data_IF_023557259908
#
_entry.id   IF_023557259908
#
_cell.length_a   1.000
_cell.length_b   1.000
_cell.length_c   1.000
_cell.angle_alpha   90.00
_cell.angle_beta   90.00
_cell.angle_gamma   90.00
#
_symmetry.space_group_name_H-M   'P 1'
#
loop_
_entity.id
_entity.type
_entity.pdbx_description
1 polymer ?
#
# COMPACT_ATOMS: atom_id res chain seq x y z
N UNK A 1 42.63 3.85 11.04
CA UNK A 1 44.03 3.06 12.13
C UNK A 1 43.82 1.77 11.74
N UNK A 2 43.84 1.04 10.49
CA UNK A 2 43.44 -0.98 11.50
C UNK A 2 44.34 -1.52 12.23
N UNK A 3 43.78 -2.05 13.19
CA UNK A 3 43.97 -2.63 14.57
C UNK A 3 44.95 -3.82 13.59
N UNK A 4 46.10 -3.84 14.23
CA UNK A 4 47.00 -4.99 13.90
C UNK A 4 46.69 -6.63 14.24
N UNK A 5 45.69 -7.28 13.89
CA UNK A 5 45.64 -8.58 14.30
C UNK A 5 46.55 -9.60 14.34
N UNK A 6 47.15 -9.79 15.74
CA UNK A 6 48.38 -11.16 15.51
C UNK A 6 47.16 -12.48 15.17
N UNK A 7 47.89 -13.28 14.26
CA UNK A 7 47.14 -14.36 14.51
C UNK A 7 47.99 -15.42 14.86
N UNK A 8 47.50 -16.15 15.79
CA UNK A 8 48.70 -17.00 16.69
C UNK A 8 47.75 -18.57 16.25
N UNK A 9 47.04 -18.72 14.92
CA UNK A 9 46.88 -20.40 14.54
C UNK A 9 47.47 -20.44 13.37
N UNK A 10 47.97 -21.89 13.34
CA UNK A 10 48.60 -22.96 12.24
C UNK A 10 48.07 -22.81 11.39
N UNK A 11 46.34 -22.59 11.28
CA UNK A 11 45.68 -22.57 9.94
C UNK A 11 45.51 -21.23 9.09
N UNK A 12 45.69 -20.77 8.18
CA UNK A 12 45.25 -19.88 7.45
C UNK A 12 44.25 -19.19 7.26
N UNK A 13 43.58 -18.24 8.07
CA UNK A 13 42.05 -17.58 7.91
C UNK A 13 41.64 -17.01 6.92
N UNK A 14 41.26 -17.72 5.66
CA UNK A 14 40.83 -17.11 4.84
C UNK A 14 39.96 -15.95 4.50
N UNK A 15 39.30 -15.75 5.66
CA UNK A 15 38.28 -14.43 5.54
C UNK A 15 39.34 -13.67 6.73
N UNK A 16 39.64 -12.25 6.74
CA UNK A 16 39.59 -11.44 7.84
C UNK A 16 38.51 -11.34 8.58
N UNK A 17 39.18 -11.12 10.17
CA UNK A 17 37.76 -11.33 11.01
C UNK A 17 37.29 -9.98 10.65
N UNK A 18 35.97 -8.96 10.74
CA UNK A 18 34.98 -8.42 10.51
C UNK A 18 35.66 -7.37 12.41
N UNK A 19 35.67 -6.46 12.07
CA UNK A 19 35.51 -5.39 13.38
C UNK A 19 34.75 -5.13 13.58
N UNK A 20 34.02 -5.73 14.94
CA UNK A 20 32.88 -6.17 15.63
C UNK A 20 31.92 -5.17 15.99
N UNK A 21 32.49 -4.10 16.17
CA UNK A 21 32.20 -2.45 16.47
C UNK A 21 31.95 -1.57 15.26
N UNK A 22 32.05 -2.44 14.33
CA UNK A 22 31.73 -1.24 13.07
C UNK A 22 30.23 -0.73 12.92
N UNK A 23 29.15 -2.04 13.22
CA UNK A 23 27.90 -2.12 13.58
C UNK A 23 27.24 -0.60 14.34
N UNK A 24 27.84 -0.33 15.26
CA UNK A 24 27.78 1.02 16.29
C UNK A 24 28.18 1.78 15.63
N UNK A 25 29.17 2.22 15.35
CA UNK A 25 30.68 3.39 14.71
C UNK A 25 29.72 3.62 13.41
N UNK A 26 29.46 2.84 12.11
CA UNK A 26 29.08 3.30 10.99
C UNK A 26 27.53 3.40 11.36
N UNK A 27 26.50 3.17 11.92
CA UNK A 27 25.33 3.40 12.35
C UNK A 27 25.64 4.76 12.53
N UNK A 28 26.30 5.28 13.72
CA UNK A 28 26.56 6.03 14.65
C UNK A 28 26.72 7.77 13.39
N UNK A 29 27.94 7.31 12.58
CA UNK A 29 28.67 8.09 11.72
C UNK A 29 27.35 8.37 10.57
N UNK A 30 26.76 7.15 10.30
CA UNK A 30 25.34 7.90 9.07
C UNK A 30 24.36 8.73 9.55
N UNK A 31 24.03 7.88 11.22
CA UNK A 31 23.14 9.10 11.80
C UNK A 31 23.48 10.77 11.85
N UNK A 32 24.65 11.07 12.33
CA UNK A 32 25.39 12.54 12.18
C UNK A 32 25.56 12.77 10.81
N UNK A 33 25.86 12.06 9.81
CA UNK A 33 25.82 12.20 8.25
C UNK A 33 27.79 13.00 8.58
N UNK A 34 28.61 12.74 9.50
CA UNK A 34 29.57 13.53 9.82
C UNK A 34 30.49 13.15 8.61
N UNK A 35 30.91 14.59 8.22
CA UNK A 35 32.36 14.70 7.19
C UNK A 35 31.32 15.16 5.85
N UNK A 36 30.05 14.99 5.68
CA UNK A 36 29.38 15.45 4.44
C UNK A 36 29.01 16.64 4.45
N UNK A 37 29.09 17.60 2.91
CA UNK A 37 28.59 18.80 3.54
C UNK A 37 27.18 18.49 3.22
N UNK A 38 26.88 19.87 4.19
CA UNK A 38 25.86 20.18 4.48
C UNK A 38 24.66 19.77 3.26
N UNK A 39 25.32 20.63 1.98
CA UNK A 39 24.39 20.36 0.76
C UNK A 39 24.26 18.84 0.06
N UNK A 40 25.38 17.76 0.48
CA UNK A 40 24.97 16.49 0.30
C UNK A 40 24.35 15.72 1.25
N UNK A 41 24.31 16.19 1.98
CA UNK A 41 23.75 15.26 3.20
C UNK A 41 22.00 14.97 2.87
N UNK A 42 22.10 13.65 3.04
CA UNK A 42 20.59 12.55 2.66
C UNK A 42 19.74 13.54 3.67
N UNK A 43 18.56 13.87 2.54
CA UNK A 43 17.28 14.09 3.44
C UNK A 43 16.12 12.95 3.92
N UNK A 44 16.83 11.74 3.71
CA UNK A 44 15.88 10.70 4.31
C UNK A 44 16.32 9.55 5.25
N UNK A 45 17.75 10.24 5.66
CA UNK A 45 18.65 9.55 6.33
C UNK A 45 19.59 10.27 7.80
N UNK A 46 19.33 9.74 8.93
CA UNK A 46 19.86 10.06 9.99
C UNK A 46 19.25 11.21 10.83
N UNK A 47 19.71 12.33 11.72
CA UNK A 47 19.27 13.47 12.12
C UNK A 47 18.81 14.29 10.82
N UNK A 48 19.15 14.47 9.52
CA UNK A 48 18.97 15.32 8.56
C UNK A 48 17.41 14.42 7.84
N UNK A 49 16.86 13.43 7.82
CA UNK A 49 15.81 12.67 7.82
C UNK A 49 14.84 12.58 8.63
N UNK A 50 15.04 12.91 10.06
CA UNK A 50 14.31 13.31 11.56
C UNK A 50 14.15 14.92 10.98
N UNK A 51 14.61 16.22 10.91
CA UNK A 51 14.32 17.46 10.72
C UNK A 51 13.33 17.51 9.50
N UNK A 52 13.78 17.02 8.60
CA UNK A 52 12.92 16.93 7.31
C UNK A 52 11.55 16.20 7.45
N UNK A 53 11.32 15.30 8.53
CA UNK A 53 9.81 14.75 9.01
C UNK A 53 9.09 15.96 10.05
N UNK A 54 9.83 16.59 10.60
CA UNK A 54 9.25 17.53 11.28
C UNK A 54 8.90 18.84 10.50
N UNK A 55 9.61 19.58 10.01
CA UNK A 55 9.98 20.91 9.24
C UNK A 55 9.42 20.41 7.63
N UNK A 56 8.65 21.05 6.71
CA UNK A 56 8.40 22.71 7.24
C UNK A 56 6.99 22.38 8.31
N UNK A 57 7.02 23.27 9.24
CA UNK A 57 6.20 23.64 10.57
C UNK A 57 5.60 25.15 9.98
N UNK A 58 4.44 24.67 9.70
CA UNK A 58 3.69 25.99 8.57
C UNK A 58 2.14 26.33 10.11
N UNK A 59 2.21 27.56 9.82
CA UNK A 59 1.14 28.03 10.96
C UNK A 59 -0.16 27.53 10.49
N UNK A 60 -1.30 27.61 11.16
CA UNK A 60 -2.97 27.52 10.79
C UNK A 60 -3.19 28.27 9.86
N UNK A 61 -3.36 29.46 10.04
CA UNK A 61 -3.34 30.26 8.64
C UNK A 61 -2.56 30.26 7.17
N UNK A 62 -1.59 29.31 7.38
CA UNK A 62 -0.58 29.40 6.35
C UNK A 62 0.10 30.59 5.66
N UNK A 63 0.36 31.30 6.83
CA UNK A 63 0.96 32.98 6.68
C UNK A 63 2.09 33.11 6.96
N UNK A 64 2.31 32.02 7.64
CA UNK A 64 3.89 31.58 7.53
C UNK A 64 4.58 30.41 7.74
N UNK A 65 5.60 29.92 7.13
CA UNK A 65 6.20 28.53 7.30
C UNK A 65 7.87 28.78 8.38
N UNK A 66 7.88 27.75 9.31
CA UNK A 66 9.50 27.02 9.30
C UNK A 66 9.67 26.26 8.82
N UNK A 67 10.78 26.56 8.32
CA UNK A 67 11.88 25.90 7.30
C UNK A 67 13.69 25.65 8.27
N UNK A 68 13.66 24.06 7.81
CA UNK A 68 14.69 24.06 8.43
C UNK A 68 16.19 23.97 7.37
N UNK A 69 16.77 24.46 7.66
CA UNK A 69 18.52 24.67 6.52
C UNK A 69 19.23 23.45 6.62
N UNK A 70 20.18 23.86 7.74
CA UNK A 70 20.89 22.39 8.05
C UNK A 70 21.75 22.47 9.79
N UNK A 71 21.67 21.43 10.07
CA UNK A 71 22.53 21.69 11.82
C UNK A 71 23.85 21.56 11.64
N UNK A 72 24.24 22.05 13.28
CA UNK A 72 26.16 22.07 13.10
C UNK A 72 25.96 21.62 14.82
N UNK A 73 27.20 20.98 15.00
CA UNK A 73 27.65 19.91 16.06
C UNK A 73 28.93 21.00 16.11
N UNK A 74 29.32 21.68 17.35
CA UNK A 74 30.29 21.91 17.69
C UNK A 74 31.14 21.07 18.40
N UNK A 75 32.18 21.35 18.78
CA UNK A 75 33.36 20.92 19.77
C UNK A 75 32.89 21.04 21.09
N UNK A 76 32.99 19.29 21.77
CA UNK A 76 32.49 19.34 23.61
C UNK A 76 33.19 20.18 24.08
N UNK A 77 32.61 20.76 25.05
CA UNK A 77 33.08 21.08 26.00
C UNK A 77 34.21 20.69 27.08
N UNK A 78 34.03 19.30 27.17
CA UNK A 78 34.97 18.96 28.14
C UNK A 78 35.72 17.46 27.55
N UNK A 79 36.81 16.66 27.47
CA UNK A 79 37.66 15.72 27.04
C UNK A 79 36.72 14.42 27.92
N UNK A 80 37.02 13.53 26.93
CA UNK A 80 36.76 11.69 27.56
C UNK A 80 37.56 11.47 29.20
N UNK A 81 37.96 11.72 29.57
CA UNK A 81 39.08 11.90 30.69
C UNK A 81 38.37 12.68 31.92
N UNK A 82 38.11 13.92 31.80
CA UNK A 82 37.74 15.01 32.11
C UNK A 82 35.65 14.56 32.46
N UNK A 83 35.27 13.92 31.13
CA UNK A 83 33.56 14.01 31.67
C UNK A 83 33.52 12.35 32.95
N UNK A 84 34.54 11.66 32.60
CA UNK A 84 34.84 10.57 33.75
C UNK A 84 34.97 10.85 34.83
N UNK A 85 36.22 11.37 35.05
CA UNK A 85 36.31 12.02 36.56
C UNK A 85 35.45 12.80 37.36
N UNK A 86 34.83 13.63 36.62
CA UNK A 86 33.43 15.17 36.80
C UNK A 86 32.52 14.23 36.72
N UNK A 87 32.07 13.09 36.38
CA UNK A 87 30.75 12.08 36.12
C UNK A 87 29.83 13.16 35.49
N UNK A 88 30.37 13.73 34.49
CA UNK A 88 29.85 14.24 33.49
C UNK A 88 29.35 13.37 31.86
N UNK A 89 28.83 13.82 30.94
CA UNK A 89 28.41 13.08 29.92
C UNK A 89 29.07 14.38 28.97
N UNK A 90 29.65 13.30 28.06
CA UNK A 90 30.65 13.43 26.63
C UNK A 90 29.63 13.79 25.40
N UNK A 91 29.83 15.02 25.46
CA UNK A 91 28.43 15.69 24.38
C UNK A 91 28.94 17.10 23.88
N UNK A 92 28.34 17.02 22.42
CA UNK A 92 28.54 18.64 21.94
C UNK A 92 27.34 19.51 22.07
N UNK A 93 27.53 20.76 21.41
CA UNK A 93 26.24 22.07 21.56
C UNK A 93 26.18 21.41 19.95
N UNK A 94 24.70 21.26 19.85
CA UNK A 94 23.86 21.34 18.26
C UNK A 94 23.58 22.54 18.67
N UNK A 95 23.11 23.14 17.04
CA UNK A 95 22.82 24.30 16.14
C UNK A 95 21.74 24.05 15.24
N UNK A 96 20.90 24.33 15.16
CA UNK A 96 20.10 24.15 13.54
C UNK A 96 19.38 25.69 12.98
N UNK A 97 20.00 25.61 12.00
CA UNK A 97 19.70 26.86 10.66
C UNK A 97 18.32 26.84 10.79
N UNK A 98 17.45 27.66 11.00
CA UNK A 98 16.20 27.62 10.54
C UNK A 98 15.84 28.78 9.81
N UNK A 99 15.17 28.70 8.71
CA UNK A 99 14.52 30.03 7.76
C UNK A 99 13.00 29.95 8.20
N UNK A 100 12.75 31.33 8.56
CA UNK A 100 11.23 31.62 8.47
C UNK A 100 10.58 32.78 7.89
N UNK A 101 9.63 32.03 7.02
CA UNK A 101 8.76 32.64 5.27
C UNK A 101 7.81 32.98 5.87
N UNK A 102 7.53 33.86 5.74
CA UNK A 102 5.75 35.21 5.52
C UNK A 102 5.68 35.11 4.41
N UNK A 103 4.68 34.74 4.34
CA UNK A 103 3.66 35.11 3.35
C UNK A 103 2.35 35.88 3.20
N UNK A 104 2.23 36.87 2.11
CA UNK A 104 1.28 37.52 1.80
C UNK A 104 0.09 36.79 0.94
N UNK A 105 -0.97 36.71 1.39
CA UNK A 105 -1.94 35.74 0.69
C UNK A 105 -2.89 37.13 0.16
N UNK A 106 -3.02 36.63 -1.21
CA UNK A 106 -3.92 38.17 -2.22
C UNK A 106 -5.19 37.13 -1.72
N UNK A 107 -6.33 37.60 -1.06
CA UNK A 107 -7.88 36.77 -1.30
C UNK A 107 -8.46 37.05 -2.11
N UNK A 108 -8.06 37.44 -3.10
CA UNK A 108 -9.02 37.40 -4.67
C UNK A 108 -8.14 36.77 -5.63
N UNK A 109 -7.47 36.12 -5.43
CA UNK A 109 -6.36 35.03 -6.38
C UNK A 109 -5.98 33.77 -5.69
N UNK A 110 -5.91 33.96 -4.41
CA UNK A 110 -5.47 32.15 -3.50
C UNK A 110 -4.09 32.23 -3.86
N UNK A 111 -3.33 33.32 -4.33
CA UNK A 111 -1.61 33.43 -4.39
C UNK A 111 -0.93 33.65 -3.44
N UNK A 112 0.06 33.28 -3.38
CA UNK A 112 1.26 33.04 -1.90
C UNK A 112 2.13 33.59 -2.62
N UNK A 113 2.64 35.05 -2.07
CA UNK A 113 3.47 35.87 -2.38
C UNK A 113 4.89 36.18 -1.02
N UNK A 114 6.02 35.57 -1.32
CA UNK A 114 7.14 35.57 0.26
C UNK A 114 6.62 37.52 0.31
N UNK A 115 7.08 37.75 1.43
CA UNK A 115 6.79 39.12 1.95
C UNK A 115 8.04 39.47 3.09
N UNK A 116 8.71 38.10 3.40
CA UNK A 116 9.97 38.20 4.34
C UNK A 116 10.53 37.02 4.85
N UNK A 117 11.87 36.52 4.55
CA UNK A 117 12.11 35.69 4.89
C UNK A 117 13.46 36.45 6.03
N UNK A 118 13.59 35.22 7.22
CA UNK A 118 14.54 35.34 8.15
C UNK A 118 15.43 34.60 8.52
N UNK A 119 16.53 34.38 8.29
CA UNK A 119 17.06 32.93 8.90
C UNK A 119 17.96 33.36 10.45
N UNK A 120 18.20 32.22 11.03
CA UNK A 120 18.74 32.44 12.43
C UNK A 120 19.58 31.19 12.70
N UNK A 121 20.25 30.80 13.69
CA UNK A 121 20.93 29.87 14.36
C UNK A 121 20.42 29.53 15.72
N UNK A 122 19.91 28.49 16.12
CA UNK A 122 19.02 28.37 17.20
C UNK A 122 19.76 27.21 17.49
N UNK A 123 20.08 27.64 19.29
CA UNK A 123 21.00 26.32 20.27
C UNK A 123 19.79 25.17 20.27
N UNK A 124 19.86 24.26 19.72
CA UNK A 124 18.67 23.40 19.79
C UNK A 124 18.77 22.03 20.87
N UNK A 125 20.23 22.06 21.79
CA UNK A 125 20.80 21.18 23.14
C UNK A 125 21.74 20.80 22.57
N UNK A 126 22.49 19.79 23.64
CA UNK A 126 23.65 18.68 23.81
C UNK A 126 23.21 17.31 22.65
N UNK A 127 24.22 16.84 22.25
CA UNK A 127 23.72 15.55 21.46
C UNK A 127 24.74 14.88 22.38
N UNK A 128 24.74 13.94 22.46
CA UNK A 128 26.01 12.84 23.49
C UNK A 128 26.85 12.22 22.23
N UNK A 129 28.29 12.69 22.15
CA UNK A 129 29.02 12.08 21.73
C UNK A 129 29.68 10.68 21.54
N UNK A 130 29.84 9.35 20.44
CA UNK A 130 30.32 8.17 20.67
C UNK A 130 31.70 8.31 20.92
N UNK A 131 32.54 7.48 21.73
CA UNK A 131 34.20 7.69 21.75
C UNK A 131 34.92 6.81 20.79
N UNK A 132 35.97 6.70 20.16
CA UNK A 132 36.35 5.81 19.13
C UNK A 132 35.90 4.14 19.61
N UNK A 133 36.00 3.81 20.63
CA UNK A 133 35.62 2.30 21.18
C UNK A 133 33.96 2.15 21.05
N UNK A 134 33.22 2.78 20.43
CA UNK A 134 31.58 2.21 20.09
C UNK A 134 30.73 2.55 21.70
N UNK A 135 31.77 3.35 22.51
CA UNK A 135 30.55 3.87 23.41
C UNK A 135 30.02 5.17 24.00
N UNK A 136 29.08 5.11 25.03
CA UNK A 136 29.15 6.76 25.21
C UNK A 136 29.22 6.92 26.92
N UNK A 137 29.62 7.74 27.35
CA UNK A 137 29.93 8.51 28.31
C UNK A 137 28.84 9.35 28.73
N UNK A 138 27.89 8.73 29.86
CA UNK A 138 26.67 9.42 30.23
C UNK A 138 27.10 9.37 31.64
N UNK A 139 26.72 10.84 32.65
CA UNK A 139 27.22 11.02 34.22
C UNK A 139 28.31 10.38 34.44
N UNK A 140 29.48 10.31 33.77
CA UNK A 140 31.02 9.38 33.81
C UNK A 140 30.60 7.92 33.64
N UNK A 141 29.95 7.41 33.08
CA UNK A 141 29.67 6.02 32.99
C UNK A 141 29.97 5.81 31.75
N UNK A 142 30.60 5.10 31.08
CA UNK A 142 30.67 4.35 30.01
C UNK A 142 29.35 3.28 29.56
N UNK A 143 28.66 3.72 28.50
CA UNK A 143 27.54 3.03 28.10
C UNK A 143 27.95 1.95 26.75
N UNK A 144 26.99 1.60 26.28
CA UNK A 144 26.77 1.00 25.07
C UNK A 144 25.52 0.71 24.71
N UNK A 145 24.88 0.86 23.61
CA UNK A 145 23.73 0.72 22.93
C UNK A 145 23.40 -0.57 22.13
N UNK A 146 22.99 -1.68 22.96
CA UNK A 146 23.23 -2.69 22.57
C UNK A 146 21.55 -3.15 21.71
N UNK A 147 22.14 -3.60 20.36
CA UNK A 147 21.14 -3.84 19.12
C UNK A 147 20.59 -4.72 19.28
N UNK A 148 18.88 -4.51 18.80
CA UNK A 148 17.96 -5.63 19.11
C UNK A 148 17.65 -6.07 17.49
N UNK A 149 17.49 -6.90 17.33
CA UNK A 149 17.19 -7.41 16.28
C UNK A 149 15.37 -7.06 15.60
N UNK A 150 14.89 -6.68 15.04
CA UNK A 150 13.56 -6.26 14.16
C UNK A 150 13.44 -7.05 13.08
N UNK A 151 12.40 -7.40 13.10
CA UNK A 151 11.52 -7.73 11.35
C UNK A 151 11.89 -6.52 10.48
N UNK A 152 12.51 -6.52 9.15
CA UNK A 152 12.57 -6.25 8.07
C UNK A 152 11.77 -5.32 8.04
N UNK A 153 11.56 -3.71 7.19
CA UNK A 153 10.54 -3.03 6.66
C UNK A 153 9.87 -4.04 5.75
N UNK A 154 8.94 -3.99 5.05
CA UNK A 154 8.29 -4.39 3.53
C UNK A 154 7.17 -5.64 4.09
N UNK A 155 6.92 -6.19 2.89
CA UNK A 155 5.29 -7.31 2.67
C UNK A 155 5.65 -8.40 2.80
N UNK A 156 5.11 -8.90 4.07
CA UNK A 156 5.44 -10.62 4.46
C UNK A 156 4.25 -11.77 3.94
N UNK A 157 4.34 -12.57 3.25
CA UNK A 157 3.15 -13.22 2.47
C UNK A 157 3.60 -14.40 3.78
N UNK A 158 2.39 -14.81 4.30
CA UNK A 158 1.84 -16.39 5.49
C UNK A 158 1.02 -16.93 5.07
N UNK A 159 0.92 -18.43 5.60
CA UNK A 159 -0.28 -18.92 5.35
C UNK A 159 -0.32 -20.14 6.34
N UNK A 160 -1.19 -20.37 7.09
CA UNK A 160 -1.60 -21.39 7.80
C UNK A 160 -0.69 -22.83 7.79
N UNK A 161 -0.96 -23.37 6.81
CA UNK A 161 -0.96 -24.75 6.65
C UNK A 161 -2.42 -25.37 6.79
N UNK A 162 -3.29 -25.03 6.95
CA UNK A 162 -4.84 -25.57 7.27
C UNK A 162 -4.81 -25.55 8.38
N UNK A 163 -3.92 -25.30 9.43
CA UNK A 163 -4.05 -25.54 11.06
C UNK A 163 -4.87 -25.05 11.79
N UNK A 164 -5.47 -23.64 11.03
CA UNK A 164 -6.39 -23.18 12.23
C UNK A 164 -7.57 -23.25 12.34
N UNK A 165 -8.54 -23.81 11.58
CA UNK A 165 -8.97 -24.55 11.35
C UNK A 165 -10.07 -25.93 10.70
N UNK A 166 -10.71 -26.24 11.70
CA UNK A 166 -11.15 -27.76 11.30
C UNK A 166 -11.55 -27.79 10.03
N UNK A 167 -11.95 -27.14 9.03
CA UNK A 167 -11.97 -27.43 7.69
C UNK A 167 -10.90 -27.57 6.37
N UNK A 168 -9.44 -27.18 7.06
CA UNK A 168 -7.94 -27.87 6.76
C UNK A 168 -7.88 -26.83 5.60
N UNK A 169 -8.61 -25.69 5.43
CA UNK A 169 -8.35 -24.77 4.40
C UNK A 169 -6.78 -24.14 4.75
N UNK A 170 -6.46 -23.85 4.08
CA UNK A 170 -5.31 -22.52 4.17
C UNK A 170 -5.78 -21.59 4.09
N UNK A 171 -5.70 -20.66 5.38
CA UNK A 171 -5.87 -19.81 5.39
C UNK A 171 -4.39 -18.88 5.09
N UNK A 172 -4.56 -17.75 4.60
CA UNK A 172 -3.76 -16.48 3.62
C UNK A 172 -3.38 -15.35 4.46
N UNK A 173 -2.46 -14.64 4.81
CA UNK A 173 -1.92 -13.66 5.38
C UNK A 173 -0.94 -12.90 4.66
N UNK A 174 -0.80 -11.45 5.13
CA UNK A 174 0.17 -10.42 4.60
C UNK A 174 0.25 -9.60 5.43
N UNK A 175 1.58 -9.41 6.28
CA UNK A 175 1.93 -8.10 7.18
C UNK A 175 2.58 -7.55 6.29
N UNK A 176 2.16 -6.06 6.43
CA UNK A 176 3.21 -4.74 6.04
C UNK A 176 3.47 -3.95 7.41
N UNK A 177 4.93 -3.92 7.11
CA UNK A 177 5.49 -3.40 8.37
C UNK A 177 6.64 -2.52 7.51
N UNK A 178 6.22 -1.18 8.27
CA UNK A 178 6.70 -0.06 7.82
C UNK A 178 8.10 0.17 8.41
N UNK A 179 8.93 1.15 7.75
CA UNK A 179 10.25 1.45 8.26
C UNK A 179 9.86 2.17 9.85
N UNK A 180 9.19 2.98 10.13
CA UNK A 180 8.86 3.49 11.45
C UNK A 180 6.77 3.69 11.19
N UNK A 181 5.83 3.31 12.14
CA UNK A 181 4.76 3.18 12.31
C UNK A 181 4.16 2.33 13.20
N UNK A 182 2.87 1.99 12.65
CA UNK A 182 1.75 1.00 12.57
C UNK A 182 1.93 -0.27 12.16
N UNK A 183 1.81 -1.48 12.27
CA UNK A 183 2.00 -2.77 11.40
C UNK A 183 0.66 -2.42 10.63
N UNK A 184 0.00 -3.28 9.42
CA UNK A 184 -0.93 -3.56 9.03
C UNK A 184 -1.31 -5.09 8.46
N UNK A 185 -1.70 -5.69 9.27
CA UNK A 185 -2.03 -7.51 8.98
C UNK A 185 -3.33 -7.44 8.37
N UNK A 186 -2.92 -8.00 6.97
CA UNK A 186 -4.61 -8.46 6.46
C UNK A 186 -4.75 -10.27 6.59
N UNK A 187 -5.80 -10.71 7.23
CA UNK A 187 -6.29 -11.82 7.24
C UNK A 187 -7.01 -12.48 6.56
N UNK A 188 -7.58 -13.57 5.86
CA UNK A 188 -8.54 -14.47 5.00
C UNK A 188 -9.29 -15.20 6.29
N UNK A 189 -10.64 -14.63 6.14
CA UNK A 189 -11.05 -16.15 6.97
C UNK A 189 -11.46 -17.29 6.34
N UNK A 190 -12.75 -18.32 7.24
CA UNK A 190 -12.76 -19.36 6.23
C UNK A 190 -13.57 -19.66 5.62
N UNK A 191 -14.49 -18.02 5.65
CA UNK A 191 -15.49 -17.49 4.51
C UNK A 191 -14.95 -17.27 3.45
N UNK A 192 -13.70 -16.98 3.29
CA UNK A 192 -12.90 -16.33 2.66
C UNK A 192 -13.35 -14.46 2.42
N UNK A 193 -13.51 -14.06 3.38
CA UNK A 193 -13.83 -12.98 3.87
C UNK A 193 -11.89 -12.28 4.32
N UNK A 194 -11.97 -11.24 3.70
CA UNK A 194 -10.57 -10.28 3.88
C UNK A 194 -10.96 -9.55 4.94
N UNK A 195 -10.00 -9.26 6.33
CA UNK A 195 -10.00 -8.62 7.42
C UNK A 195 -8.40 -7.63 7.55
N UNK A 196 -9.23 -6.54 8.00
CA UNK A 196 -7.47 -5.97 8.06
C UNK A 196 -7.18 -5.70 9.75
N UNK A 197 -6.32 -5.79 10.40
CA UNK A 197 -5.78 -4.99 11.68
C UNK A 197 -4.87 -4.03 11.50
N UNK A 198 -4.78 -3.02 12.77
CA UNK A 198 -3.97 -2.05 12.72
C UNK A 198 -2.91 -1.92 13.76
N UNK A 199 -2.47 -2.46 13.57
CA UNK A 199 -1.38 -1.91 15.39
C UNK A 199 -1.81 -3.37 15.88
N UNK A 200 -2.44 -4.63 15.53
CA UNK A 200 -2.88 -6.05 16.37
C UNK A 200 -4.38 -5.86 17.23
N UNK A 201 -5.09 -4.33 16.81
CA UNK A 201 -6.34 -4.17 17.42
C UNK A 201 -7.13 -4.92 16.97
N UNK A 202 -8.32 -4.68 16.92
CA UNK A 202 -9.90 -5.39 16.48
C UNK A 202 -9.50 -5.34 14.78
N UNK A 203 -10.15 -6.63 14.52
CA UNK A 203 -9.61 -7.14 13.20
C UNK A 203 -11.47 -6.40 12.25
N UNK A 204 -11.17 -5.56 11.12
CA UNK A 204 -12.04 -4.96 10.42
C UNK A 204 -12.28 -5.23 8.93
N UNK A 205 -13.12 -5.60 8.36
CA UNK A 205 -13.36 -6.13 6.49
C UNK A 205 -12.11 -4.97 6.01
N UNK A 206 -11.50 -5.48 5.20
CA UNK A 206 -10.71 -4.45 4.52
C UNK A 206 -11.08 -3.61 3.56
N UNK A 207 -12.32 -3.65 3.03
CA UNK A 207 -13.23 -2.63 2.34
C UNK A 207 -13.04 -1.26 3.03
N UNK A 208 -13.35 -1.38 4.70
CA UNK A 208 -13.29 -0.06 4.99
C UNK A 208 -12.11 0.36 5.04
N UNK A 209 -11.26 0.09 5.24
CA UNK A 209 -9.49 0.94 4.81
C UNK A 209 -9.67 1.39 3.35
N UNK A 210 -9.95 0.52 2.66
CA UNK A 210 -10.02 1.08 1.09
C UNK A 210 -10.99 2.20 1.10
N UNK A 211 -11.81 2.34 1.58
CA UNK A 211 -13.26 3.11 1.32
C UNK A 211 -13.20 4.53 2.32
N UNK A 212 -11.93 4.52 3.86
CA UNK A 212 -11.39 5.43 4.55
C UNK A 212 -10.49 6.24 3.59
N UNK A 213 -9.36 5.62 2.61
CA UNK A 213 -8.40 5.89 1.64
C UNK A 213 -9.35 6.71 0.30
N UNK A 214 -10.64 6.80 0.41
CA UNK A 214 -11.50 7.10 -0.82
C UNK A 214 -11.65 6.55 -2.02
N UNK A 215 -11.35 5.70 -1.86
CA UNK A 215 -11.63 4.22 -3.15
C UNK A 215 -13.88 4.48 -2.71
N UNK A 216 -14.05 4.38 -3.96
CA UNK A 216 -15.83 4.11 -4.24
C UNK A 216 -15.53 2.69 -4.04
N UNK A 217 -17.01 2.02 -3.94
CA UNK A 217 -17.24 0.56 -4.13
C UNK A 217 -16.83 0.44 -5.55
N UNK A 218 -17.62 0.82 -6.42
CA UNK A 218 -17.28 0.60 -7.60
C UNK A 218 -15.80 0.88 -8.19
N UNK A 219 -14.77 1.32 -7.37
CA UNK A 219 -13.56 1.74 -7.61
C UNK A 219 -12.92 0.54 -7.23
N UNK A 220 -13.19 0.05 -5.84
CA UNK A 220 -12.70 -1.15 -5.49
C UNK A 220 -12.92 -2.59 -5.91
N UNK A 221 -14.00 -2.47 -6.94
CA UNK A 221 -14.42 -3.86 -7.39
C UNK A 221 -13.38 -3.98 -9.25
N UNK A 222 -13.74 -2.31 -9.46
CA UNK A 222 -12.55 -2.55 -10.59
C UNK A 222 -11.34 -2.33 -10.65
N UNK A 223 -10.57 -2.24 -9.24
CA UNK A 223 -9.35 -2.57 -8.96
C UNK A 223 -9.08 -3.93 -8.71
N UNK A 224 -9.99 -4.27 -8.19
CA UNK A 224 -9.20 -5.85 -7.99
C UNK A 224 -10.16 -7.25 -9.34
N UNK A 225 -11.01 -6.89 -10.18
CA UNK A 225 -11.71 -7.61 -10.95
C UNK A 225 -11.74 -6.90 -12.01
N UNK A 226 -11.61 -7.73 -13.36
CA UNK A 226 -12.09 -7.14 -14.68
C UNK A 226 -13.16 -7.41 -15.03
N UNK A 227 -14.01 -6.62 -15.71
CA UNK A 227 -15.28 -6.45 -15.61
C UNK A 227 -15.94 -7.47 -17.25
N UNK A 228 -16.49 -8.04 -17.85
CA UNK A 228 -17.09 -8.94 -18.52
C UNK A 228 -18.45 -8.02 -19.23
N UNK A 229 -18.10 -7.88 -20.20
CA UNK A 229 -20.01 -6.80 -20.89
C UNK A 229 -20.44 -8.09 -20.86
N UNK A 230 -21.76 -8.16 -21.23
CA UNK A 230 -23.20 -8.66 -21.72
C UNK A 230 -23.96 -7.99 -22.53
N UNK A 231 -24.89 -8.19 -23.77
CA UNK A 231 -25.85 -7.47 -24.08
C UNK A 231 -26.93 -8.77 -23.75
N UNK A 232 -28.28 -7.94 -23.37
CA UNK A 232 -29.59 -8.67 -23.75
C UNK A 232 -30.24 -8.53 -25.03
N UNK A 233 -30.70 -8.91 -25.55
CA UNK A 233 -31.49 -8.59 -26.93
C UNK A 233 -32.94 -9.51 -26.69
N UNK A 234 -32.88 -10.36 -25.76
CA UNK A 234 -34.49 -10.66 -25.86
C UNK A 234 -33.92 -11.83 -24.77
N UNK A 235 -35.24 -12.97 -24.34
CA UNK A 235 -35.66 -13.09 -23.33
C UNK A 235 -34.72 -14.58 -23.32
N UNK A 236 -34.36 -14.96 -24.41
CA UNK A 236 -33.73 -16.21 -24.61
C UNK A 236 -32.47 -16.18 -25.27
N UNK A 237 -31.96 -14.44 -25.71
CA UNK A 237 -30.40 -14.14 -26.25
C UNK A 237 -29.72 -13.45 -25.37
N UNK A 238 -28.73 -13.75 -24.90
CA UNK A 238 -27.62 -13.15 -24.43
C UNK A 238 -25.91 -13.41 -25.26
N UNK A 239 -25.65 -12.59 -25.48
CA UNK A 239 -24.40 -12.19 -26.05
C UNK A 239 -23.53 -11.49 -25.42
N UNK A 240 -22.21 -12.26 -24.65
CA UNK A 240 -21.10 -11.76 -23.71
C UNK A 240 -20.09 -11.22 -25.14
N UNK A 241 -19.63 -10.43 -24.96
CA UNK A 241 -18.71 -9.22 -25.79
C UNK A 241 -17.40 -9.84 -25.37
N UNK A 242 -16.88 -9.95 -27.16
CA UNK A 242 -15.33 -10.59 -26.96
C UNK A 242 -14.15 -9.39 -26.31
N UNK A 243 -13.34 -9.72 -24.93
CA UNK A 243 -11.99 -9.28 -24.80
C UNK A 243 -10.90 -9.95 -24.98
N UNK A 244 -9.75 -9.61 -25.89
CA UNK A 244 -8.49 -10.11 -26.18
C UNK A 244 -8.01 -10.59 -24.80
N UNK A 245 -8.46 -9.85 -23.93
CA UNK A 245 -7.29 -10.44 -22.22
C UNK A 245 -8.30 -11.49 -21.57
N UNK A 246 -9.58 -11.20 -22.32
CA UNK A 246 -10.63 -12.24 -21.02
C UNK A 246 -10.70 -13.97 -21.64
N UNK A 247 -10.17 -14.68 -21.28
CA UNK A 247 -10.26 -15.94 -21.94
C UNK A 247 -11.15 -16.75 -20.86
N UNK A 248 -12.24 -17.35 -21.59
CA UNK A 248 -13.10 -18.15 -20.10
C UNK A 248 -13.00 -19.75 -21.22
N UNK A 249 -13.06 -20.59 -20.27
CA UNK A 249 -12.61 -22.36 -20.58
C UNK A 249 -14.29 -22.16 -20.99
N UNK A 250 -15.47 -22.24 -21.53
CA UNK A 250 -16.55 -22.71 -21.95
C UNK A 250 -16.40 -23.21 -23.09
N UNK A 251 -18.10 -24.27 -22.93
CA UNK A 251 -18.48 -24.59 -24.34
C UNK A 251 -19.40 -23.80 -25.20
N UNK A 252 -18.85 -23.60 -26.40
CA UNK A 252 -19.88 -22.47 -27.31
C UNK A 252 -21.36 -23.44 -27.24
N UNK A 253 -22.38 -21.78 -27.06
CA UNK A 253 -23.76 -22.33 -27.06
C UNK A 253 -24.52 -22.56 -28.33
N UNK A 254 -23.74 -21.66 -29.02
CA UNK A 254 -24.12 -21.59 -31.11
C UNK A 254 -22.80 -22.37 -31.26
N UNK A 255 -23.04 -22.33 -32.83
CA UNK A 255 -22.22 -22.15 -33.60
C UNK A 255 -20.98 -20.67 -33.88
N UNK A 256 -19.73 -20.69 -33.40
CA UNK A 256 -19.18 -19.49 -34.14
C UNK A 256 -18.61 -19.61 -35.08
N UNK A 257 -19.25 -18.30 -35.87
CA UNK A 257 -18.73 -18.64 -37.41
C UNK A 257 -17.74 -16.84 -37.71
N UNK A 258 -17.04 -16.99 -38.33
CA UNK A 258 -16.16 -15.39 -38.69
C UNK A 258 -17.04 -15.08 -39.99
N UNK A 259 -16.56 -13.85 -40.36
CA UNK A 259 -17.40 -13.07 -41.30
C UNK A 259 -17.01 -13.71 -42.53
N UNK A 260 -16.56 -14.78 -42.50
CA UNK A 260 -16.64 -15.44 -43.95
C UNK A 260 -17.66 -16.38 -44.29
N UNK A 261 -17.97 -17.05 -43.28
CA UNK A 261 -18.71 -18.24 -43.56
C UNK A 261 -18.28 -19.41 -42.67
N UNK A 262 -16.96 -19.56 -41.93
CA UNK A 262 -16.13 -20.95 -41.77
C UNK A 262 -16.48 -20.66 -39.98
N UNK A 263 -16.88 -21.99 -39.67
CA UNK A 263 -17.36 -22.10 -38.49
C UNK A 263 -16.05 -22.41 -37.83
N UNK A 264 -15.93 -21.58 -36.87
CA UNK A 264 -14.36 -21.70 -36.00
C UNK A 264 -14.61 -22.80 -34.94
N UNK A 265 -15.51 -22.78 -34.14
CA UNK A 265 -16.28 -23.78 -33.03
C UNK A 265 -17.79 -23.92 -33.40
N UNK A 266 -18.07 -25.52 -32.75
CA UNK A 266 -19.44 -26.05 -33.13
C UNK A 266 -19.79 -26.08 -32.00
N UNK A 267 -20.99 -25.59 -32.16
CA UNK A 267 -22.48 -25.57 -30.30
C UNK A 267 -21.51 -26.84 -29.55
N UNK A 268 -21.98 -26.51 -28.77
CA UNK A 268 -21.33 -27.81 -27.73
C UNK A 268 -19.74 -28.18 -27.83
N UNK A 269 -18.85 -27.70 -28.30
CA UNK A 269 -17.46 -28.00 -28.44
C UNK A 269 -17.52 -26.93 -27.54
N UNK A 270 -16.05 -27.41 -26.43
CA UNK A 270 -15.32 -26.12 -25.78
C UNK A 270 -14.58 -25.51 -26.50
N UNK A 271 -14.16 -24.10 -26.39
CA UNK A 271 -13.64 -22.91 -26.53
C UNK A 271 -11.71 -23.14 -25.94
N UNK A 272 -11.15 -22.99 -26.69
CA UNK A 272 -9.77 -23.55 -26.95
C UNK A 272 -9.01 -22.20 -26.60
N UNK A 273 -8.22 -21.93 -26.16
CA UNK A 273 -7.53 -20.80 -25.86
C UNK A 273 -6.78 -20.80 -27.68
N UNK A 274 -6.72 -22.00 -28.19
CA UNK A 274 -6.52 -21.75 -30.00
C UNK A 274 -7.96 -20.78 -30.74
N UNK A 275 -8.91 -21.66 -30.18
CA UNK A 275 -9.83 -20.72 -31.22
C UNK A 275 -10.50 -19.43 -30.21
N UNK A 276 -10.15 -19.28 -29.30
CA UNK A 276 -10.33 -17.78 -28.78
C UNK A 276 -9.31 -16.97 -29.79
N UNK A 277 -8.13 -17.27 -29.80
CA UNK A 277 -7.30 -16.66 -30.64
C UNK A 277 -7.64 -16.02 -31.62
N UNK A 278 -8.29 -17.31 -32.81
CA UNK A 278 -8.73 -17.02 -33.88
C UNK A 278 -10.33 -16.16 -34.02
N UNK A 279 -10.68 -16.49 -32.99
CA UNK A 279 -12.14 -15.87 -33.06
C UNK A 279 -11.79 -14.02 -32.62
N UNK A 280 -10.93 -13.62 -31.93
CA UNK A 280 -10.53 -12.42 -31.43
C UNK A 280 -9.73 -11.83 -32.73
N UNK A 281 -8.85 -12.42 -33.68
CA UNK A 281 -8.39 -12.22 -34.96
C UNK A 281 -9.33 -12.09 -35.97
N UNK A 282 -10.52 -13.13 -35.94
CA UNK A 282 -11.52 -13.11 -37.10
C UNK A 282 -12.67 -11.54 -36.30
N UNK A 283 -12.16 -10.93 -35.73
CA UNK A 283 -13.06 -9.46 -34.87
C UNK A 283 -14.25 -9.75 -34.90
N UNK A 284 -14.85 -11.09 -34.17
CA UNK A 284 -15.97 -11.14 -33.33
C UNK A 284 -16.37 -10.70 -32.17
N UNK A 285 -17.30 -9.29 -32.21
CA UNK A 285 -17.36 -8.74 -31.11
C UNK A 285 -18.22 -9.09 -30.07
N UNK A 286 -19.21 -10.19 -30.42
CA UNK A 286 -20.20 -10.89 -29.46
C UNK A 286 -20.30 -12.52 -29.65
N UNK A 287 -20.29 -12.76 -28.68
CA UNK A 287 -21.10 -14.48 -28.96
C UNK A 287 -22.36 -14.88 -27.76
N UNK A 288 -22.59 -15.77 -28.51
CA UNK A 288 -23.85 -15.95 -27.92
C UNK A 288 -23.60 -16.98 -26.84
N UNK A 289 -24.30 -16.65 -25.77
CA UNK A 289 -24.20 -17.70 -24.33
C UNK A 289 -25.61 -17.99 -24.07
N UNK A 290 -25.12 -18.91 -22.78
CA UNK A 290 -26.82 -19.16 -22.34
C UNK A 290 -27.30 -18.50 -21.23
N UNK A 291 -28.90 -18.26 -20.90
CA UNK A 291 -29.02 -17.48 -20.48
C UNK A 291 -28.99 -17.60 -19.03
N UNK A 292 -28.42 -18.90 -18.44
CA UNK A 292 -28.23 -19.33 -17.02
C UNK A 292 -26.71 -19.17 -17.24
N UNK A 293 -26.22 -18.41 -17.75
CA UNK A 293 -24.36 -18.20 -17.70
C UNK A 293 -24.57 -17.12 -16.80
N UNK A 294 -25.29 -16.43 -16.58
CA UNK A 294 -25.23 -15.21 -15.78
C UNK A 294 -25.85 -15.56 -14.29
N UNK A 295 -26.39 -16.51 -13.92
CA UNK A 295 -26.31 -17.01 -12.81
C UNK A 295 -25.55 -17.06 -11.71
N UNK A 296 -25.63 -16.55 -10.46
CA UNK A 296 -24.50 -16.34 -9.46
C UNK A 296 -23.49 -15.41 -10.11
N UNK A 297 -23.70 -15.05 -11.18
CA UNK A 297 -22.47 -14.10 -11.45
C UNK A 297 -22.94 -12.66 -10.63
N UNK A 298 -21.68 -11.15 -10.46
CA UNK A 298 -22.30 -10.17 -10.02
C UNK A 298 -22.13 -9.16 -10.62
N UNK A 299 -22.91 -7.68 -10.10
CA UNK A 299 -23.08 -6.88 -11.13
C UNK A 299 -21.56 -5.90 -10.78
N UNK A 300 -20.86 -5.27 -11.89
CA UNK A 300 -19.82 -4.73 -11.65
C UNK A 300 -19.99 -2.57 -11.65
N UNK A 301 -21.30 -2.78 -12.16
CA UNK A 301 -21.42 -1.18 -11.76
C UNK A 301 -22.78 -1.15 -11.22
N UNK A 302 -23.61 -0.09 -10.69
CA UNK A 302 -24.63 -0.04 -10.61
C UNK A 302 -25.48 0.43 -11.83
N UNK A 303 -26.96 0.02 -12.02
CA UNK A 303 -27.82 -0.35 -12.76
C UNK A 303 -28.68 0.26 -12.45
N UNK A 304 -29.36 1.33 -13.16
CA UNK A 304 -30.13 2.75 -13.30
C UNK A 304 -31.36 2.23 -14.24
N UNK A 305 -32.43 2.32 -14.34
CA UNK A 305 -33.68 2.37 -15.38
C UNK A 305 -33.19 3.75 -16.02
N UNK A 306 -32.87 3.81 -17.55
CA UNK A 306 -32.90 4.46 -18.11
C UNK A 306 -33.70 5.62 -18.38
N UNK A 307 -35.03 5.61 -17.75
CA UNK A 307 -36.37 6.52 -18.03
C UNK A 307 -36.38 6.83 -16.95
N UNK A 308 -36.21 6.63 -15.83
CA UNK A 308 -36.73 6.82 -14.50
C UNK A 308 -35.54 7.70 -13.50
N UNK A 309 -34.46 7.06 -14.02
CA UNK A 309 -32.90 6.93 -13.04
C UNK A 309 -32.93 6.36 -11.85
N UNK A 310 -33.73 5.29 -11.48
CA UNK A 310 -33.74 4.73 -10.43
C UNK A 310 -33.02 3.19 -10.38
N UNK A 311 -32.03 3.58 -9.09
CA UNK A 311 -31.12 2.21 -9.23
C UNK A 311 -31.97 0.72 -8.81
N UNK A 312 -32.03 -0.33 -10.28
CA UNK A 312 -32.18 -1.35 -9.93
C UNK A 312 -31.58 -2.44 -9.27
N UNK A 313 -30.61 -2.67 -9.32
CA UNK A 313 -29.65 -2.47 -9.18
C UNK A 313 -27.99 -2.47 -8.51
N UNK A 314 -27.75 -2.60 -7.33
CA UNK A 314 -26.10 -2.21 -6.73
C UNK A 314 -25.18 -2.83 -7.42
N UNK A 315 -23.93 -2.25 -7.80
CA UNK A 315 -22.74 -2.97 -8.05
C UNK A 315 -22.75 -4.17 -6.85
N UNK A 316 -22.08 -5.42 -6.90
CA UNK A 316 -21.67 -6.16 -5.69
C UNK A 316 -23.14 -7.11 -6.07
N UNK A 317 -24.28 -6.76 -6.13
CA UNK A 317 -25.33 -7.44 -6.26
C UNK A 317 -25.24 -9.08 -7.03
N UNK A 318 -25.62 -9.79 -6.60
CA UNK A 318 -25.53 -11.35 -7.66
C UNK A 318 -27.14 -10.93 -8.23
N UNK A 319 -26.49 -11.41 -9.71
CA UNK A 319 -27.46 -11.76 -10.91
C UNK A 319 -28.48 -12.66 -10.88
N UNK A 320 -29.64 -12.48 -10.69
CA UNK A 320 -30.79 -13.71 -10.78
C UNK A 320 -31.84 -13.66 -11.61
N UNK A 321 -32.20 -14.50 -11.86
CA UNK A 321 -33.24 -14.52 -13.25
C UNK A 321 -34.42 -13.55 -12.93
N UNK A 322 -35.05 -13.38 -11.99
CA UNK A 322 -35.67 -12.10 -11.71
C UNK A 322 -35.17 -10.65 -11.86
N UNK A 323 -34.32 -10.39 -11.69
CA UNK A 323 -33.01 -9.12 -11.89
C UNK A 323 -33.03 -8.96 -13.47
N UNK A 324 -32.76 -9.80 -14.38
CA UNK A 324 -32.56 -9.78 -15.23
C UNK A 324 -33.47 -10.03 -16.44
N UNK A 325 -34.58 -10.36 -15.74
CA UNK A 325 -36.57 -9.98 -16.23
C UNK A 325 -36.51 -8.29 -16.19
N UNK A 326 -36.19 -7.94 -15.00
CA UNK A 326 -36.60 -6.56 -14.64
C UNK A 326 -35.50 -5.37 -15.27
N UNK A 327 -34.39 -6.02 -15.73
CA UNK A 327 -33.45 -5.20 -16.99
C UNK A 327 -34.41 -5.51 -18.13
N UNK A 328 -34.82 -6.27 -18.39
CA UNK A 328 -35.49 -6.37 -19.75
C UNK A 328 -36.91 -5.74 -19.95
N UNK A 329 -37.52 -5.40 -19.11
CA UNK A 329 -38.67 -4.30 -18.67
C UNK A 329 -38.06 -3.16 -19.02
N UNK A 330 -37.21 -2.67 -18.13
CA UNK A 330 -36.63 -0.97 -18.28
C UNK A 330 -35.79 -0.76 -19.40
N UNK A 331 -35.64 -2.07 -20.04
CA UNK A 331 -34.71 -2.08 -21.88
C UNK A 331 -33.62 -1.37 -21.45
N UNK A 332 -32.91 -1.98 -20.53
CA UNK A 332 -31.50 -2.10 -20.06
C UNK A 332 -30.94 -3.48 -21.32
N UNK A 333 -30.24 -2.54 -22.51
CA UNK A 333 -29.36 -3.50 -23.53
C UNK A 333 -28.15 -4.24 -23.13
N UNK A 334 -27.56 -3.29 -21.65
CA UNK A 334 -26.05 -3.83 -21.82
C UNK A 334 -25.54 -3.77 -20.60
N UNK A 335 -25.15 -5.10 -19.58
CA UNK A 335 -25.01 -5.22 -18.50
C UNK A 335 -22.97 -5.27 -17.99
N UNK A 336 -22.38 -5.12 -17.08
CA UNK A 336 -21.20 -4.80 -16.84
C UNK A 336 -21.15 -6.31 -15.67
N UNK A 337 -20.48 -7.10 -15.72
CA UNK A 337 -20.28 -8.14 -14.78
C UNK A 337 -19.04 -8.63 -13.95
N UNK A 338 -19.00 -8.85 -13.09
CA UNK A 338 -17.82 -9.01 -12.30
C UNK A 338 -16.69 -10.59 -13.52
N UNK A 339 -15.93 -10.23 -13.47
CA UNK A 339 -15.25 -11.61 -13.94
C UNK A 339 -14.46 -12.52 -12.51
N UNK A 340 -15.42 -13.47 -12.12
CA UNK A 340 -15.14 -13.93 -10.65
C UNK A 340 -14.65 -15.72 -10.96
N UNK A 341 -15.11 -16.06 -12.05
CA UNK A 341 -15.09 -17.55 -12.52
C UNK A 341 -13.29 -17.76 -13.07
N UNK A 342 -12.38 -17.34 -12.39
CA UNK A 342 -10.96 -17.35 -13.53
C UNK A 342 -10.06 -18.41 -12.13
N UNK A 343 -8.85 -19.20 -12.91
CA UNK A 343 -7.90 -19.69 -11.88
C UNK A 343 -7.69 -18.68 -10.92
N UNK A 344 -7.46 -17.40 -10.90
CA UNK A 344 -7.20 -16.57 -9.95
C UNK A 344 -7.72 -15.41 -9.37
N UNK A 345 -8.95 -15.76 -9.74
CA UNK A 345 -9.71 -14.77 -9.06
C UNK A 345 -10.89 -15.81 -8.22
N UNK A 346 -11.07 -14.89 -7.32
CA UNK A 346 -12.34 -15.43 -6.32
C UNK A 346 -13.37 -13.89 -5.56
N UNK A 347 -14.07 -14.41 -5.27
CA UNK A 347 -15.48 -13.53 -5.06
C UNK A 347 -15.01 -12.86 -3.66
N UNK A 348 -14.03 -12.90 -3.22
CA UNK A 348 -13.65 -12.92 -1.57
C UNK A 348 -13.36 -11.39 -1.83
N UNK A 349 -13.09 -9.94 -1.95
CA UNK A 349 -13.03 -8.56 -2.24
C UNK A 349 -15.02 -8.22 -2.14
N UNK A 350 -15.23 -8.95 -3.33
CA UNK A 350 -16.74 -8.46 -3.49
C UNK A 350 -17.84 -9.17 -2.25
N UNK A 351 -17.57 -10.74 -1.67
CA UNK A 351 -17.66 -11.24 -0.54
C UNK A 351 -17.81 -9.75 1.25
N UNK A 352 -16.29 -9.80 1.09
CA UNK A 352 -16.25 -8.54 2.20
C UNK A 352 -16.77 -7.30 2.08
N UNK A 353 -17.01 -6.83 0.77
CA UNK A 353 -17.63 -5.36 0.42
C UNK A 353 -19.13 -5.45 1.06
N UNK A 354 -19.38 -6.69 0.50
CA UNK A 354 -21.49 -6.96 1.43
C UNK A 354 -21.57 -7.03 2.69
N UNK A 355 -20.35 -7.95 3.24
CA UNK A 355 -20.07 -7.64 4.57
C UNK A 355 -20.18 -6.37 5.55
N UNK A 356 -19.42 -5.12 4.36
CA UNK A 356 -18.75 -3.94 5.10
C UNK A 356 -20.71 -3.28 4.87
N UNK A 357 -20.81 -3.38 6.03
CA UNK A 357 -22.24 -2.47 6.84
C UNK A 357 -22.34 -0.64 6.46
N UNK A 358 -20.57 -0.35 6.43
CA UNK A 358 -20.42 1.26 6.18
C UNK A 358 -20.58 1.44 5.03
N UNK A 359 -21.33 2.32 4.48
CA UNK A 359 -21.55 2.98 2.83
C UNK A 359 -20.58 3.59 3.04
N UNK A 360 -20.20 5.10 3.53
CA UNK A 360 -19.50 6.20 3.15
C UNK A 360 -18.24 6.26 4.01
N UNK A 361 -17.45 7.31 3.76
CA UNK A 361 -16.57 7.78 4.56
C UNK A 361 -16.58 8.36 5.54
N UNK A 362 -17.50 9.39 5.31
CA UNK A 362 -18.33 10.80 6.60
C UNK A 362 -18.90 9.72 7.66
N UNK A 363 -19.77 8.78 7.42
CA UNK A 363 -20.24 8.09 8.47
C UNK A 363 -19.43 7.64 9.64
N UNK A 364 -18.11 7.13 9.24
CA UNK A 364 -17.20 6.34 10.06
C UNK A 364 -16.46 7.76 10.71
N UNK A 365 -16.40 8.71 11.07
CA UNK A 365 -15.69 9.69 11.50
C UNK A 365 -16.82 10.04 12.88
N UNK A 366 -18.35 9.94 12.47
CA UNK A 366 -19.02 10.18 13.67
C UNK A 366 -19.12 8.33 14.49
N UNK A 367 -19.10 7.63 13.85
CA UNK A 367 -18.75 6.71 15.20
C UNK A 367 -17.44 6.48 16.37
N UNK A 368 -16.48 7.24 15.37
CA UNK A 368 -15.28 6.84 16.73
C UNK A 368 -15.22 8.38 17.79
N UNK A 369 -16.33 9.39 17.64
CA UNK A 369 -16.89 10.04 18.68
C UNK A 369 -17.22 9.36 19.84
#
# INVERSE_FOLDING_TARGET
MGQLTKQFGKIKVSLPIPHLLNLQIDSYQKFLQEGVLDADRSPEEGLEGVFHTVFPIEDFNKTASLEFVSYEIGEPKYDQAECISKGLTYEAPMRIKVRLVVYDTDEASGNRTIRDIKEQDIYFGTLPLMTEKGTFIINGTERVIVNQLQRSPGIIFEHDGGKTHTSRKVLYSCRIIPMRGSWLDFDFDHKDILYVRIDRRRKMPATILFKAMGMSKEQILEYFYSHEHYRIESASSLFWEVRKDLYRKDNAYADIIDPQGNVIVKAGKPITKRSWRLICEAGIEAIEVRPDTLDSMFLAVDVADPKTGEILAEAADEITAGLLDRFREAGIARIAVLHTKGTDTSSSIRDTLVQDRIPDQLKRSEERR
#
